data_IF_234468630142
#
_entry.id   IF_234468630142
#
_cell.length_a   1.000
_cell.length_b   1.000
_cell.length_c   1.000
_cell.angle_alpha   90.00
_cell.angle_beta   90.00
_cell.angle_gamma   90.00
#
_symmetry.space_group_name_H-M   'P 1'
#
loop_
_entity.id
_entity.type
_entity.pdbx_description
1 polymer ?
#
# COMPACT_ATOMS: atom_id res chain seq x y z
N UNK A 1 8.48 24.01 -7.75
CA UNK A 1 9.01 22.70 -7.72
C UNK A 1 7.26 21.71 -6.88
N UNK A 2 7.11 20.47 -7.55
CA UNK A 2 5.79 19.99 -7.05
C UNK A 2 6.35 19.48 -5.56
N UNK A 3 5.62 19.06 -4.22
CA UNK A 3 6.04 18.66 -3.38
C UNK A 3 6.37 16.97 -3.41
N UNK A 4 7.49 16.94 -2.64
CA UNK A 4 7.93 15.92 -2.54
C UNK A 4 7.10 14.93 -1.88
N UNK A 5 6.76 15.08 -0.69
CA UNK A 5 5.54 14.33 -0.74
C UNK A 5 3.94 13.95 -1.51
N UNK A 6 3.69 14.96 -2.37
CA UNK A 6 2.73 14.53 -3.27
C UNK A 6 3.04 13.75 -4.49
N UNK A 7 4.33 13.13 -4.86
CA UNK A 7 4.29 12.08 -5.72
C UNK A 7 4.80 10.78 -4.81
N UNK A 8 5.45 10.55 -3.56
CA UNK A 8 5.40 9.73 -2.78
C UNK A 8 3.73 9.25 -2.41
N UNK A 9 2.91 10.21 -2.49
CA UNK A 9 1.46 9.26 -2.21
C UNK A 9 0.95 8.96 -3.47
N UNK A 10 1.06 9.60 -4.27
CA UNK A 10 0.70 9.17 -5.69
C UNK A 10 1.32 7.85 -6.34
N UNK A 11 2.75 7.49 -5.53
CA UNK A 11 3.66 6.33 -6.30
C UNK A 11 3.07 5.34 -5.24
N UNK A 12 2.71 5.59 -4.28
CA UNK A 12 2.18 4.64 -3.24
C UNK A 12 0.65 4.22 -3.77
N UNK A 13 -0.06 5.32 -4.36
CA UNK A 13 -1.44 4.85 -4.34
C UNK A 13 -1.58 4.13 -6.18
N UNK A 14 -0.57 4.31 -6.94
CA UNK A 14 -0.21 3.25 -8.36
C UNK A 14 0.09 2.29 -7.51
N UNK A 15 0.93 2.02 -6.47
CA UNK A 15 1.40 0.49 -6.56
C UNK A 15 0.36 -0.25 -5.56
N UNK A 16 -0.63 0.56 -4.82
CA UNK A 16 -1.49 0.04 -4.29
C UNK A 16 -2.68 -0.98 -5.28
N UNK A 17 -2.89 0.15 -6.45
CA UNK A 17 -3.76 -0.26 -7.18
C UNK A 17 -3.09 -1.41 -7.74
N UNK A 18 -2.09 -1.71 -8.30
CA UNK A 18 -0.99 -2.45 -8.63
C UNK A 18 -1.10 -3.99 -7.75
N UNK A 19 -1.09 -3.71 -6.18
CA UNK A 19 -1.09 -4.94 -4.85
C UNK A 19 -2.68 -5.57 -5.77
N UNK A 20 -3.81 -4.61 -5.90
CA UNK A 20 -4.62 -5.61 -6.16
C UNK A 20 -4.95 -6.75 -7.48
N UNK A 21 -4.30 -6.47 -8.09
CA UNK A 21 -4.11 -7.01 -9.95
C UNK A 21 -2.56 -8.52 -9.04
N UNK A 22 -1.85 -8.39 -8.32
CA UNK A 22 -0.81 -9.05 -7.78
C UNK A 22 -1.31 -10.52 -7.44
N UNK A 23 -0.59 -11.65 -8.35
CA UNK A 23 -0.91 -13.14 -7.81
C UNK A 23 0.38 -13.21 -7.22
N UNK A 24 0.34 -13.72 -5.93
CA UNK A 24 1.38 -14.16 -5.41
C UNK A 24 1.15 -15.42 -4.36
N UNK A 25 2.27 -16.32 -3.63
CA UNK A 25 2.24 -17.45 -2.71
C UNK A 25 1.45 -16.63 -1.36
N UNK A 26 0.83 -17.29 -0.80
CA UNK A 26 0.42 -17.11 0.74
C UNK A 26 1.09 -16.91 1.28
N UNK A 27 2.34 -17.08 1.78
CA UNK A 27 3.19 -16.54 2.10
C UNK A 27 4.33 -15.50 1.70
N UNK A 28 3.75 -14.26 0.73
CA UNK A 28 4.28 -13.39 0.06
C UNK A 28 3.14 -12.47 0.95
N UNK A 29 1.89 -12.94 0.49
CA UNK A 29 0.48 -12.48 0.90
C UNK A 29 0.87 -11.81 2.07
N UNK A 30 1.21 -12.77 2.98
CA UNK A 30 1.46 -12.39 4.66
C UNK A 30 2.52 -11.61 5.04
N UNK A 31 3.68 -11.60 4.28
CA UNK A 31 4.99 -10.42 4.66
C UNK A 31 4.67 -9.33 3.72
N UNK A 32 3.45 -9.31 2.64
CA UNK A 32 3.29 -7.72 2.40
C UNK A 32 2.13 -7.44 3.40
N UNK A 33 1.32 -8.40 4.13
CA UNK A 33 0.14 -7.54 5.04
C UNK A 33 1.12 -6.93 6.21
N UNK A 34 2.22 -7.59 6.75
CA UNK A 34 2.75 -7.02 7.60
C UNK A 34 3.63 -5.51 6.98
N UNK A 35 3.72 -5.07 5.71
CA UNK A 35 4.54 -4.05 5.50
C UNK A 35 3.67 -3.20 4.94
N UNK A 36 2.64 -3.32 4.94
CA UNK A 36 1.00 -2.51 4.58
C UNK A 36 0.64 -2.16 6.00
N UNK A 37 0.40 -2.72 6.90
CA UNK A 37 0.14 -2.52 8.20
C UNK A 37 1.74 -1.29 8.75
N UNK A 38 2.75 -1.74 8.62
CA UNK A 38 3.51 -0.42 8.84
C UNK A 38 3.42 0.92 8.51
N UNK A 39 2.95 0.62 6.70
CA UNK A 39 2.57 1.66 6.28
C UNK A 39 1.47 2.41 6.80
N UNK A 40 0.26 1.76 7.11
CA UNK A 40 -0.82 2.55 7.80
C UNK A 40 -0.60 3.22 9.06
N UNK A 41 0.27 2.71 9.76
CA UNK A 41 0.70 3.32 11.19
C UNK A 41 1.77 4.59 10.66
N UNK A 42 2.60 4.38 9.61
CA UNK A 42 3.25 5.89 9.32
C UNK A 42 2.52 6.64 8.87
N UNK A 43 1.38 6.34 7.84
CA UNK A 43 0.72 7.26 7.28
C UNK A 43 -0.54 8.17 8.23
N UNK A 44 -1.02 7.21 9.15
CA UNK A 44 -1.55 7.78 10.73
C UNK A 44 -0.84 8.93 11.30
N UNK A 45 0.42 8.33 11.47
CA UNK A 45 1.71 9.08 12.11
C UNK A 45 2.04 10.29 11.42
N UNK A 46 1.88 10.55 10.39
CA UNK A 46 2.57 11.74 9.38
C UNK A 46 3.84 11.66 8.86
N UNK A 47 4.53 10.23 9.06
CA UNK A 47 5.88 9.92 9.01
C UNK A 47 5.76 9.53 7.45
N UNK A 48 6.16 10.54 6.58
CA UNK A 48 6.56 10.17 5.29
C UNK A 48 7.70 9.74 5.01
N UNK A 49 8.64 9.56 5.57
CA UNK A 49 10.25 8.76 5.73
C UNK A 49 9.76 7.20 5.57
N UNK A 50 8.94 6.81 6.98
CA UNK A 50 8.33 5.94 7.36
C UNK A 50 7.78 5.23 6.11
N UNK A 51 6.54 6.37 5.66
CA UNK A 51 6.50 5.60 4.50
C UNK A 51 7.08 5.49 3.23
N UNK A 52 7.50 6.39 3.08
CA UNK A 52 8.65 6.08 1.52
C UNK A 52 9.07 4.86 2.10
N UNK A 53 9.92 4.22 2.96
CA UNK A 53 10.46 3.45 3.30
C UNK A 53 9.58 2.16 3.01
N UNK A 54 8.40 2.04 3.67
CA UNK A 54 7.20 0.70 3.58
C UNK A 54 6.93 0.50 1.67
N UNK A 55 6.97 1.91 1.31
CA UNK A 55 6.39 1.78 -0.45
C UNK A 55 7.79 0.89 -1.05
N UNK A 56 9.21 1.30 -0.67
CA UNK A 56 10.31 0.68 -1.51
C UNK A 56 9.91 -0.87 -0.77
N UNK A 57 9.60 -1.59 0.56
CA UNK A 57 9.84 -2.42 0.41
C UNK A 57 8.60 -3.35 -0.25
N UNK A 58 7.17 -2.48 0.00
CA UNK A 58 6.44 -3.56 -0.95
C UNK A 58 6.68 -3.69 -2.43
N UNK A 59 7.28 -2.94 -3.49
CA UNK A 59 7.44 -2.59 -5.01
C UNK A 59 9.16 -3.96 -4.59
N UNK A 60 9.95 -4.29 -3.72
CA UNK A 60 10.80 -5.52 -3.50
C UNK A 60 10.01 -6.44 -3.33
N UNK A 61 8.83 -6.39 -2.66
CA UNK A 61 7.93 -8.14 -2.34
C UNK A 61 7.15 -7.89 -3.48
N UNK A 62 6.62 -7.18 -4.24
CA UNK A 62 5.94 -7.59 -5.79
C UNK A 62 6.22 -8.82 -6.28
N UNK A 63 5.72 -9.25 -7.32
CA UNK A 63 5.95 -10.14 -7.96
C UNK A 63 7.15 -9.73 -9.48
N UNK A 64 8.17 -10.16 -9.34
CA UNK A 64 9.19 -10.01 -10.06
C UNK A 64 8.26 -10.16 -11.28
N UNK A 65 8.71 -9.50 -12.52
CA UNK A 65 7.91 -9.61 -13.93
C UNK A 65 7.91 -10.79 -14.78
N UNK A 66 9.58 -11.56 -13.89
CA UNK A 66 9.74 -12.96 -14.74
C UNK A 66 9.07 -13.64 -14.05
N UNK A 67 7.93 -14.22 -14.91
CA UNK A 67 6.71 -15.57 -14.74
C UNK A 67 8.24 -16.77 -14.90
N UNK A 68 8.63 -17.28 -13.54
CA UNK A 68 9.15 -18.32 -13.36
C UNK A 68 8.61 -19.70 -13.75
N UNK A 69 8.68 -20.45 -14.62
CA UNK A 69 7.59 -21.03 -15.53
C UNK A 69 7.80 -22.31 -14.27
N UNK A 70 6.61 -22.33 -13.52
CA UNK A 70 6.34 -23.79 -12.41
C UNK A 70 6.25 -23.48 -10.98
N UNK A 71 6.58 -22.42 -10.84
CA UNK A 71 6.29 -22.03 -9.12
C UNK A 71 4.75 -21.92 -8.67
N UNK A 72 4.15 -22.53 -7.81
CA UNK A 72 3.25 -22.33 -7.34
C UNK A 72 2.07 -21.73 -6.85
N UNK A 73 0.54 -22.12 -7.26
CA UNK A 73 -0.41 -21.63 -7.26
C UNK A 73 -0.24 -19.83 -6.86
N UNK A 74 -0.61 -19.17 -7.64
CA UNK A 74 -0.41 -17.82 -7.69
C UNK A 74 -2.19 -17.69 -7.21
N UNK A 75 -2.49 -16.68 -5.77
CA UNK A 75 -3.68 -16.91 -5.52
C UNK A 75 -3.53 -15.17 -5.13
N UNK A 76 -5.23 -15.28 -5.92
CA UNK A 76 -5.30 -13.65 -5.70
C UNK A 76 -5.43 -12.94 -4.50
N UNK A 77 -5.51 -11.56 -3.85
CA UNK A 77 -4.75 -11.42 -2.73
C UNK A 77 -6.41 -11.42 -1.94
N UNK A 78 -5.65 -11.73 -0.23
CA UNK A 78 -6.20 -12.13 0.52
C UNK A 78 -6.98 -11.48 1.11
N UNK A 79 -8.62 -11.32 1.48
CA UNK A 79 -9.52 -10.09 2.24
C UNK A 79 -8.96 -9.05 2.97
N UNK A 80 -7.63 -9.78 3.68
CA UNK A 80 -7.51 -9.00 4.48
C UNK A 80 -6.19 -8.21 4.28
N UNK A 81 -5.54 -8.45 3.31
CA UNK A 81 -4.70 -7.52 2.45
C UNK A 81 -5.83 -6.16 1.58
N UNK A 82 -6.53 -6.79 1.04
CA UNK A 82 -7.48 -6.39 0.08
C UNK A 82 -7.69 -4.70 1.37
N UNK A 83 -8.88 -5.52 2.44
CA UNK A 83 -9.00 -4.76 3.53
C UNK A 83 -7.95 -3.59 3.72
N UNK A 84 -7.23 -3.53 4.06
CA UNK A 84 -5.45 -2.84 4.46
C UNK A 84 -5.25 -1.65 3.25
N UNK A 85 -5.16 -2.34 2.31
CA UNK A 85 -4.80 -1.59 0.94
C UNK A 85 -6.00 -0.28 0.69
N UNK A 86 -7.12 -1.31 1.01
CA UNK A 86 -8.87 -0.04 1.09
C UNK A 86 -8.16 1.08 1.71
N UNK A 87 -7.86 1.01 3.53
CA UNK A 87 -7.44 1.28 4.30
C UNK A 87 -6.40 2.60 4.19
N UNK A 88 -5.02 2.00 3.52
CA UNK A 88 -4.38 3.15 3.28
C UNK A 88 -4.07 3.88 2.25
N UNK A 89 -5.61 3.47 1.06
CA UNK A 89 -5.58 4.35 0.07
C UNK A 89 -6.35 5.90 0.98
N UNK A 90 -7.62 5.28 1.42
CA UNK A 90 -8.08 5.91 2.38
C UNK A 90 -7.82 7.26 3.26
N UNK A 91 -6.59 6.42 3.67
CA UNK A 91 -5.24 7.24 4.78
C UNK A 91 -4.63 8.39 3.71
N UNK A 92 -4.45 8.07 2.38
CA UNK A 92 -3.17 8.72 1.64
C UNK A 92 -4.09 10.30 0.63
N UNK A 93 -5.36 9.61 0.31
CA UNK A 93 -6.59 10.64 -0.10
C UNK A 93 -6.85 11.74 1.17
N UNK A 94 -6.97 11.33 2.51
CA UNK A 94 -7.15 12.66 3.81
C UNK A 94 -5.75 12.91 3.92
N UNK A 95 -5.56 14.42 3.58
CA UNK A 95 -4.57 15.00 4.45
C UNK A 95 -4.49 14.88 6.11
N UNK A 96 -3.43 14.23 6.45
CA UNK A 96 -3.76 14.66 8.29
C UNK A 96 -3.35 15.80 8.21
N UNK A 97 -4.92 16.05 9.19
CA UNK A 97 -5.11 17.49 9.34
C UNK A 97 -6.12 18.40 8.80
N UNK A 98 -7.20 17.43 7.97
CA UNK A 98 -8.75 17.81 7.75
C UNK A 98 -9.32 17.61 8.86
N UNK A 99 -9.92 18.46 9.80
CA UNK A 99 -10.65 18.58 10.57
C UNK A 99 -11.96 17.52 9.84
N UNK A 100 -12.62 16.51 10.43
CA UNK A 100 -14.16 15.99 9.64
C UNK A 100 -14.60 16.97 10.23
N UNK A 101 -14.91 18.06 9.26
CA UNK A 101 -16.43 18.99 9.34
C UNK A 101 -17.39 18.26 8.86
N UNK A 102 -17.78 17.55 9.34
CA UNK A 102 -19.06 16.72 9.25
C UNK A 102 -19.90 17.77 9.86
N UNK A 103 -20.29 18.85 9.10
CA UNK A 103 -21.55 19.90 10.35
C UNK A 103 -22.52 20.11 9.32
N UNK A 104 -23.61 19.49 9.75
CA UNK A 104 -24.75 19.07 8.57
C UNK A 104 -25.12 20.37 7.64
N UNK A 105 -26.26 20.28 6.79
CA UNK A 105 -27.20 20.98 6.56
C UNK A 105 -28.20 20.44 5.67
#
# INVERSE_FOLDING_TARGET
>A
MPDPSAHLVDDARELLEDVLQWQMSPARWDHLAGILDAAIAAAESGDLDALDAAVVRMEVAGPVRVQRIGEESADPPPPVVRDRVNHLVHLLATPPGAPSGQAGE
#
